data_IF_453630245456
#
_entry.id   IF_453630245456
#
_cell.length_a   1.000
_cell.length_b   1.000
_cell.length_c   1.000
_cell.angle_alpha   90.00
_cell.angle_beta   90.00
_cell.angle_gamma   90.00
#
_symmetry.space_group_name_H-M   'P 1'
#
loop_
_entity.id
_entity.type
_entity.pdbx_description
1 polymer ?
#
# COMPACT_ATOMS: atom_id res chain seq x y z
N UNK A 1 21.24 35.06 9.57
CA UNK A 1 19.68 34.58 10.15
C UNK A 1 19.82 33.11 10.14
N UNK A 2 20.20 32.69 11.38
CA UNK A 2 19.99 31.39 11.81
C UNK A 2 18.66 30.50 12.11
N UNK A 3 18.24 30.36 11.07
CA UNK A 3 16.93 29.57 10.97
C UNK A 3 17.29 28.11 11.99
N UNK A 4 16.60 28.20 12.86
CA UNK A 4 16.28 26.99 14.08
C UNK A 4 15.35 26.37 13.28
N UNK A 5 15.91 24.46 13.26
CA UNK A 5 15.06 24.04 12.60
C UNK A 5 13.76 23.59 14.26
N UNK A 6 12.69 24.04 13.83
CA UNK A 6 12.00 23.31 14.95
C UNK A 6 12.17 21.61 15.07
N UNK A 7 12.92 21.31 16.10
CA UNK A 7 12.94 19.99 16.45
C UNK A 7 11.45 19.26 16.32
N UNK A 8 11.46 18.29 15.49
CA UNK A 8 9.62 17.64 15.67
C UNK A 8 9.68 16.79 16.57
N UNK A 9 9.43 17.24 18.18
CA UNK A 9 9.18 16.25 19.24
C UNK A 9 8.34 15.17 18.97
N UNK A 10 8.75 14.12 18.53
CA UNK A 10 8.64 12.62 18.46
C UNK A 10 7.42 12.20 19.52
N UNK A 11 6.06 12.39 19.53
CA UNK A 11 4.80 12.13 20.16
C UNK A 11 4.91 10.44 20.27
N UNK A 12 5.39 9.34 21.30
CA UNK A 12 5.01 8.27 21.34
C UNK A 12 3.73 8.11 21.48
N UNK A 13 2.94 7.60 20.63
CA UNK A 13 1.45 6.98 20.89
C UNK A 13 1.67 5.38 21.55
N UNK A 14 0.78 5.06 22.70
CA UNK A 14 1.14 3.37 23.44
C UNK A 14 0.51 2.44 22.11
N UNK A 15 0.83 1.93 21.90
CA UNK A 15 -0.15 0.73 21.05
C UNK A 15 -1.77 0.46 21.68
N UNK A 16 -2.41 0.75 20.93
CA UNK A 16 -3.73 0.66 20.71
C UNK A 16 -4.27 -1.02 20.34
N UNK A 17 -5.29 -1.76 20.19
CA UNK A 17 -6.42 -2.51 19.70
C UNK A 17 -7.17 -1.89 18.62
N UNK A 18 -7.04 -1.97 17.65
CA UNK A 18 -8.88 -1.38 16.74
C UNK A 18 -9.65 -2.98 16.53
N UNK A 19 -10.61 -2.49 15.80
CA UNK A 19 -11.00 -3.60 15.40
C UNK A 19 -12.11 -3.39 14.09
N UNK A 20 -11.44 -4.14 13.11
CA UNK A 20 -11.93 -3.64 11.67
C UNK A 20 -12.27 -5.01 11.57
N UNK A 21 -12.78 -5.39 9.94
CA UNK A 21 -13.30 -6.11 9.12
C UNK A 21 -12.56 -6.13 7.67
N UNK A 22 -12.01 -6.93 7.37
CA UNK A 22 -11.46 -7.22 5.93
C UNK A 22 -12.73 -7.66 5.00
N UNK A 23 -13.41 -6.82 4.39
CA UNK A 23 -14.65 -6.49 3.48
C UNK A 23 -14.44 -7.34 2.28
N UNK A 24 -13.19 -7.55 1.64
CA UNK A 24 -12.97 -8.18 0.66
C UNK A 24 -11.13 -8.09 0.48
N UNK A 25 -10.65 -9.81 -0.09
CA UNK A 25 -9.00 -9.80 -0.31
C UNK A 25 -8.90 -9.65 -2.04
N UNK A 26 -8.18 -8.87 -2.15
CA UNK A 26 -7.97 -8.92 -4.41
C UNK A 26 -6.67 -9.39 -4.19
N UNK A 27 -6.17 -10.07 -5.41
CA UNK A 27 -5.05 -10.23 -6.17
C UNK A 27 -4.95 -9.76 -7.41
N UNK A 28 -3.84 -9.22 -7.66
CA UNK A 28 -2.72 -9.05 -9.03
C UNK A 28 -1.99 -10.28 -9.85
N UNK A 29 -3.07 -10.92 -10.83
CA UNK A 29 -2.59 -12.33 -11.26
C UNK A 29 -2.04 -12.13 -12.48
N UNK A 30 -2.06 -11.03 -13.16
CA UNK A 30 -1.62 -10.47 -14.62
C UNK A 30 -0.32 -9.77 -14.57
N UNK A 31 -0.18 -8.92 -16.00
CA UNK A 31 1.28 -8.54 -16.06
C UNK A 31 1.35 -6.90 -15.43
N UNK A 32 0.22 -6.68 -14.43
CA UNK A 32 -0.29 -5.65 -14.33
C UNK A 32 -0.72 -5.28 -13.06
N UNK A 33 -1.13 -4.53 -12.12
CA UNK A 33 -1.64 -4.37 -11.17
C UNK A 33 -2.75 -4.05 -10.34
N UNK A 34 -3.38 -4.57 -11.31
CA UNK A 34 -5.28 -4.35 -11.57
C UNK A 34 -5.60 -5.85 -10.68
N UNK A 35 -6.40 -5.71 -10.00
CA UNK A 35 -6.85 -6.62 -9.08
C UNK A 35 -8.30 -7.37 -8.58
N UNK A 36 -8.11 -8.75 -8.70
CA UNK A 36 -9.37 -8.82 -8.41
C UNK A 36 -10.26 -9.68 -7.34
N UNK A 37 -11.24 -9.60 -7.10
CA UNK A 37 -11.55 -10.36 -5.74
C UNK A 37 -11.23 -12.00 -5.94
N UNK A 38 -11.09 -12.40 -4.71
CA UNK A 38 -10.93 -13.74 -4.18
C UNK A 38 -11.66 -14.29 -3.34
N UNK A 39 -12.08 -14.96 -2.90
CA UNK A 39 -12.60 -15.84 -1.64
C UNK A 39 -11.15 -15.73 -0.50
N UNK A 40 -10.06 -16.09 -0.58
CA UNK A 40 -9.07 -16.39 0.07
C UNK A 40 -7.48 -16.14 -0.50
N UNK A 41 -6.72 -15.38 0.31
CA UNK A 41 -5.37 -15.03 -0.10
C UNK A 41 -4.02 -15.92 0.23
N UNK A 42 -3.52 -16.37 0.19
CA UNK A 42 -2.52 -17.06 1.09
C UNK A 42 -1.20 -16.15 1.35
N UNK A 43 -0.72 -15.10 2.36
CA UNK A 43 -0.11 -14.24 2.80
C UNK A 43 1.46 -14.66 3.16
N UNK A 44 2.48 -14.26 2.76
CA UNK A 44 3.92 -14.76 3.20
C UNK A 44 4.90 -13.94 3.64
N UNK A 45 5.91 -13.92 4.23
CA UNK A 45 6.99 -12.50 4.58
C UNK A 45 7.42 -12.00 2.59
N UNK A 46 7.12 -12.56 2.26
CA UNK A 46 7.98 -12.33 0.27
C UNK A 46 6.24 -11.54 -0.17
N UNK A 47 5.34 -11.95 0.26
CA UNK A 47 3.41 -11.24 -0.33
C UNK A 47 3.16 -12.24 -0.12
N UNK A 48 1.66 -11.93 -1.15
CA UNK A 48 0.09 -12.74 -1.97
C UNK A 48 1.42 -13.84 -2.47
N UNK A 49 0.86 -15.20 -2.54
CA UNK A 49 1.27 -16.11 -3.19
C UNK A 49 1.02 -15.81 -4.94
N UNK A 50 1.28 -15.63 -6.12
CA UNK A 50 1.02 -15.51 -7.16
C UNK A 50 0.54 -14.32 -7.52
N UNK A 51 1.00 -12.66 -7.18
CA UNK A 51 -0.07 -12.05 -6.85
C UNK A 51 1.26 -11.35 -7.90
N UNK A 52 1.30 -9.86 -8.56
CA UNK A 52 2.18 -9.41 -9.21
C UNK A 52 3.26 -8.75 -8.33
N UNK A 53 3.18 -8.35 -7.01
CA UNK A 53 3.98 -7.87 -5.97
C UNK A 53 4.65 -8.44 -5.28
N UNK A 54 4.56 -9.46 -5.50
CA UNK A 54 5.38 -10.50 -4.75
C UNK A 54 6.21 -10.70 -4.84
N UNK A 55 7.61 -11.21 -4.00
CA UNK A 55 9.19 -11.28 -3.83
C UNK A 55 9.64 -10.35 -2.88
N UNK A 56 10.48 -11.34 -2.23
CA UNK A 56 11.32 -10.70 -1.11
C UNK A 56 11.96 -9.42 -1.48
N UNK A 57 12.48 -9.47 -3.32
CA UNK A 57 13.05 -7.81 -3.61
C UNK A 57 12.01 -7.18 -4.76
N UNK A 58 12.51 -6.12 -5.20
CA UNK A 58 11.49 -5.45 -6.47
C UNK A 58 12.24 -4.77 -7.18
N UNK A 59 12.12 -3.91 -8.18
CA UNK A 59 12.85 -2.66 -9.17
C UNK A 59 13.00 -1.39 -8.29
N UNK A 60 13.46 -0.70 -7.49
CA UNK A 60 13.21 0.86 -7.51
C UNK A 60 12.36 1.49 -8.78
N UNK A 61 11.51 2.21 -8.55
CA UNK A 61 10.64 3.25 -9.16
C UNK A 61 10.39 5.06 -9.03
N UNK A 62 9.93 5.21 -9.25
CA UNK A 62 9.68 6.64 -8.75
C UNK A 62 9.39 7.02 -7.35
N UNK A 63 8.78 5.82 -6.92
CA UNK A 63 8.59 6.06 -5.19
C UNK A 63 9.60 6.32 -4.38
N UNK A 64 10.96 5.89 -5.19
CA UNK A 64 12.26 5.65 -4.09
C UNK A 64 13.00 6.10 -4.98
N UNK A 65 13.04 7.79 -4.94
CA UNK A 65 14.06 8.94 -5.67
C UNK A 65 15.21 8.78 -5.36
N UNK A 66 15.87 8.19 -4.17
CA UNK A 66 17.13 7.70 -3.46
C UNK A 66 17.97 6.83 -4.16
N UNK A 67 17.49 5.80 -4.86
CA UNK A 67 17.96 4.61 -5.07
C UNK A 67 18.23 5.48 -7.12
N UNK A 68 18.88 4.46 -7.79
CA UNK A 68 18.73 4.77 -8.97
C UNK A 68 17.49 3.79 -9.68
N UNK A 69 16.92 4.29 -10.28
CA UNK A 69 15.80 3.53 -11.28
C UNK A 69 16.16 2.01 -11.61
N UNK A 70 15.60 1.35 -11.00
CA UNK A 70 15.87 -0.33 -11.59
C UNK A 70 16.59 -1.12 -10.97
N UNK A 71 17.60 -0.21 -9.64
CA UNK A 71 18.06 -0.76 -8.86
C UNK A 71 16.99 -1.86 -7.87
N UNK A 72 17.67 -3.00 -7.60
CA UNK A 72 17.14 -4.16 -6.61
C UNK A 72 17.17 -3.65 -5.19
N UNK A 73 15.77 -3.47 -4.52
CA UNK A 73 15.89 -3.29 -2.94
C UNK A 73 14.86 -4.34 -2.74
N UNK A 74 14.69 -4.31 -1.16
CA UNK A 74 14.05 -4.94 -0.25
C UNK A 74 12.78 -4.43 -0.62
N UNK A 75 11.79 -5.80 -1.40
CA UNK A 75 10.29 -5.12 -1.20
C UNK A 75 9.20 -4.77 0.12
N UNK A 76 9.43 -3.63 0.15
CA UNK A 76 8.61 -3.13 1.39
C UNK A 76 7.01 -2.99 0.82
N UNK A 77 6.45 -3.46 -0.03
CA UNK A 77 5.69 -3.15 -1.01
C UNK A 77 4.46 -4.26 -1.38
N UNK A 78 4.74 -5.39 -0.49
CA UNK A 78 3.86 -6.35 -0.74
C UNK A 78 2.52 -6.27 -0.46
N UNK A 79 1.96 -5.49 0.00
CA UNK A 79 0.62 -5.83 0.32
C UNK A 79 -0.06 -4.35 0.33
N UNK A 80 -0.92 -4.00 -0.03
CA UNK A 80 -1.74 -2.48 -0.02
C UNK A 80 -3.06 -2.33 0.59
N UNK A 81 -3.86 -1.66 1.73
CA UNK A 81 -4.85 -1.97 2.50
C UNK A 81 -5.46 -0.64 2.11
N UNK A 82 -6.63 -0.43 1.55
CA UNK A 82 -7.27 0.51 1.58
C UNK A 82 -8.58 0.23 2.53
N UNK A 83 -9.08 1.77 2.84
CA UNK A 83 -10.61 1.66 3.31
C UNK A 83 -11.67 2.12 2.24
N UNK A 84 -13.03 1.37 2.66
CA UNK A 84 -13.99 1.63 1.88
C UNK A 84 -14.48 3.29 2.63
N UNK A 85 -14.39 3.38 3.33
CA UNK A 85 -14.72 5.00 3.69
C UNK A 85 -13.91 6.50 2.87
N UNK A 86 -12.43 5.61 2.79
CA UNK A 86 -11.71 6.62 2.32
C UNK A 86 -11.71 6.63 0.83
N UNK A 87 -11.93 5.47 0.38
CA UNK A 87 -12.11 5.58 -1.38
C UNK A 87 -13.86 6.07 -1.70
N UNK A 88 -14.91 6.32 -1.12
CA UNK A 88 -15.81 7.28 -1.12
C UNK A 88 -15.47 8.17 -1.01
N UNK A 89 -14.71 8.48 -0.09
CA UNK A 89 -14.52 10.28 0.06
C UNK A 89 -13.71 10.40 -1.15
N UNK A 90 -12.74 9.91 -1.86
CA UNK A 90 -12.22 10.22 -2.99
C UNK A 90 -12.52 10.52 -4.39
N UNK A 91 -13.88 9.25 -4.52
CA UNK A 91 -14.93 9.29 -5.29
C UNK A 91 -15.61 10.91 -5.13
N UNK A 92 -15.71 11.12 -4.37
CA UNK A 92 -16.85 12.54 -3.78
C UNK A 92 -16.08 13.42 -4.30
N UNK A 93 -14.37 13.61 -3.97
CA UNK A 93 -13.93 14.61 -4.46
C UNK A 93 -13.11 14.88 -5.85
N UNK A 94 -13.38 13.61 -6.40
CA UNK A 94 -13.20 13.25 -7.98
C UNK A 94 -14.43 13.76 -8.99
N UNK A 95 -15.96 14.15 -8.11
CA UNK A 95 -17.05 13.59 -8.71
C UNK A 95 -17.50 12.52 -9.24
N UNK A 96 -17.22 11.67 -9.03
CA UNK A 96 -17.45 10.23 -10.08
C UNK A 96 -18.17 9.55 -9.28
N UNK A 97 -18.75 8.64 -9.52
CA UNK A 97 -20.17 7.48 -8.65
C UNK A 97 -19.16 6.70 -7.59
N UNK A 98 -18.17 6.12 -7.91
CA UNK A 98 -17.31 5.72 -7.20
C UNK A 98 -16.01 4.90 -7.59
N UNK A 99 -15.24 4.73 -6.58
CA UNK A 99 -13.83 4.27 -7.12
C UNK A 99 -14.02 2.66 -5.98
N UNK A 100 -13.56 1.62 -7.29
CA UNK A 100 -13.46 -0.09 -6.75
C UNK A 100 -12.19 -0.03 -6.32
N UNK A 101 -11.77 -0.63 -5.59
CA UNK A 101 -10.22 -1.34 -4.96
C UNK A 101 -9.72 -2.44 -5.94
N UNK A 102 -10.88 -3.11 -6.89
CA UNK A 102 -10.12 -3.64 -8.26
C UNK A 102 -9.10 -2.82 -9.56
#
# INVERSE_FOLDING_TARGET
MSGASAGFETEIVPARKLLAVVDAVLIATGNDFVTRAVEAIDLGFDGIAGDFHAGLTRRSGGREPWYPRGTEIRNERQLSIVAADELAQIAAGMGIAGIAPE
#
